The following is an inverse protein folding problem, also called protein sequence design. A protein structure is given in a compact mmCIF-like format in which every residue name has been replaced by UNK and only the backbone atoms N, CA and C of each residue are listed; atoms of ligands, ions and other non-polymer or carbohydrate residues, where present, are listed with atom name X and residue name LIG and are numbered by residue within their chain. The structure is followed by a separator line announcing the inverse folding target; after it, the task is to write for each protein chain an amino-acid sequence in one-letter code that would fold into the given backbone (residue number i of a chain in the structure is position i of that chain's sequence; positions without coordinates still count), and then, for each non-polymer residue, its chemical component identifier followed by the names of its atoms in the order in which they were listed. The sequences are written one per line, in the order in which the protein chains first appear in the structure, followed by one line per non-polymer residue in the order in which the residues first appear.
data_IF_665757766310
#
_entry.id   IF_665757766310
#
_cell.length_a   1.000
_cell.length_b   1.000
_cell.length_c   1.000
_cell.angle_alpha   90.00
_cell.angle_beta   90.00
_cell.angle_gamma   90.00
#
_symmetry.space_group_name_H-M   'P 1'
#
loop_
_entity.id
_entity.type
_entity.pdbx_description
1 polymer ?
#
# COMPACT_ATOMS: atom_id res chain seq x y z
N UNK A 1 -10.69 16.11 -3.63
CA UNK A 1 -11.11 15.19 -3.00
C UNK A 1 -10.11 14.01 -2.95
N UNK A 2 -9.32 13.57 -1.94
CA UNK A 2 -8.15 12.23 -2.53
C UNK A 2 -9.53 11.19 -2.81
N UNK A 3 -9.47 10.48 -3.68
CA UNK A 3 -9.94 9.45 -4.28
C UNK A 3 -9.31 8.19 -4.08
N UNK A 4 -10.33 7.13 -3.96
CA UNK A 4 -9.57 5.92 -3.81
C UNK A 4 -8.67 5.31 -4.92
N UNK A 5 -8.79 5.51 -5.89
CA UNK A 5 -8.06 6.01 -6.88
C UNK A 5 -6.52 6.37 -6.97
N UNK A 6 -6.37 7.31 -5.62
CA UNK A 6 -5.05 7.85 -5.45
C UNK A 6 -4.15 6.54 -4.80
N UNK A 7 -5.06 6.05 -4.06
CA UNK A 7 -4.81 4.75 -3.90
C UNK A 7 -3.97 3.47 -4.37
N UNK A 8 -5.31 3.20 -5.47
CA UNK A 8 -4.87 2.31 -6.45
C UNK A 8 -3.63 2.67 -7.35
N UNK A 9 -3.65 4.12 -7.37
CA UNK A 9 -2.15 4.75 -8.60
C UNK A 9 -0.76 4.34 -7.75
N UNK A 10 -1.06 4.52 -6.24
CA UNK A 10 -0.19 4.43 -5.57
C UNK A 10 0.45 3.11 -5.16
N UNK A 11 -0.27 2.13 -5.12
CA UNK A 11 -0.29 0.87 -4.99
C UNK A 11 -0.33 -0.04 -6.06
N UNK A 12 -0.34 0.48 -7.55
CA UNK A 12 -0.34 -0.19 -8.50
C UNK A 12 1.55 0.26 -8.54
N UNK A 13 1.93 1.78 -8.80
CA UNK A 13 3.17 2.21 -8.93
C UNK A 13 4.29 1.11 -8.04
N UNK A 14 3.95 0.80 -7.14
CA UNK A 14 4.91 -0.14 -5.95
C UNK A 14 5.14 -1.68 -6.36
N UNK A 15 3.98 -2.00 -6.87
CA UNK A 15 3.32 -3.47 -7.48
C UNK A 15 4.36 -3.73 -8.96
N UNK A 16 4.41 -3.02 -9.59
CA UNK A 16 5.03 -2.61 -10.95
C UNK A 16 6.39 -2.53 -10.56
N UNK A 17 6.62 -2.06 -9.29
CA UNK A 17 8.49 -1.94 -8.86
C UNK A 17 8.81 0.01 -9.57
N UNK A 18 7.95 0.91 -9.67
CA UNK A 18 7.90 2.35 -10.01
C UNK A 18 8.48 2.80 -9.09
N UNK A 19 8.32 2.55 -7.49
CA UNK A 19 9.03 2.93 -6.28
C UNK A 19 9.05 1.68 -5.47
N UNK A 20 9.96 1.97 -4.69
CA UNK A 20 10.53 1.00 -3.52
C UNK A 20 9.51 1.18 -2.31
N UNK A 21 9.93 0.47 -1.84
CA UNK A 21 9.15 -0.14 -0.62
C UNK A 21 9.10 1.03 0.65
N UNK A 22 10.47 1.47 0.92
CA UNK A 22 10.15 2.89 1.86
C UNK A 22 9.54 3.99 1.21
N UNK A 23 9.72 4.16 -0.14
CA UNK A 23 8.52 5.51 -0.72
C UNK A 23 7.64 5.17 -0.95
N UNK A 24 6.96 3.89 -0.90
CA UNK A 24 5.81 3.17 -0.70
C UNK A 24 5.17 3.73 1.00
N UNK A 25 5.76 3.30 1.68
CA UNK A 25 5.06 3.28 3.08
C UNK A 25 4.99 4.74 3.39
N UNK A 26 6.12 5.43 3.34
CA UNK A 26 6.08 7.03 3.51
C UNK A 26 4.71 7.96 2.90
N UNK A 27 4.47 7.28 1.59
CA UNK A 27 3.20 7.89 0.61
C UNK A 27 2.25 7.62 1.10
N UNK A 28 1.84 5.94 1.73
CA UNK A 28 0.28 5.67 1.94
C UNK A 28 0.08 6.43 3.02
N UNK A 29 1.56 6.31 3.87
CA UNK A 29 1.04 6.67 5.49
C UNK A 29 0.70 8.02 5.35
N UNK A 30 1.33 9.04 4.83
CA UNK A 30 0.62 10.73 4.58
C UNK A 30 -0.58 10.55 3.84
N UNK A 31 -0.91 9.78 3.01
CA UNK A 31 -2.16 9.84 1.79
C UNK A 31 -3.34 9.56 3.34
N UNK A 32 -2.99 8.27 4.18
CA UNK A 32 -3.89 7.82 5.05
C UNK A 32 -4.70 8.88 5.88
N UNK A 33 -3.06 9.57 6.64
CA UNK A 33 -3.29 10.51 7.33
C UNK A 33 -4.00 11.97 7.18
N UNK A 34 -4.30 12.09 5.78
CA UNK A 34 -4.41 13.35 5.58
C UNK A 34 -6.00 13.01 4.34
N UNK A 35 -5.92 12.07 4.43
CA UNK A 35 -7.48 11.69 3.72
C UNK A 35 -8.67 11.80 4.66
N UNK A 36 -9.52 12.58 4.09
CA UNK A 36 -10.87 13.00 4.74
C UNK A 36 -11.94 12.66 4.59
N UNK A 37 -11.72 11.74 3.04
CA UNK A 37 -12.40 11.13 2.51
C UNK A 37 -13.51 9.48 3.19
N UNK A 38 -14.98 9.69 3.45
CA UNK A 38 -15.49 8.61 3.68
C UNK A 38 -15.72 7.56 2.59
N UNK A 39 -14.27 6.45 2.83
CA UNK A 39 -14.65 5.53 1.84
C UNK A 39 -15.81 4.48 1.97
N UNK A 40 -16.59 4.03 1.59
CA UNK A 40 -17.16 2.75 1.36
C UNK A 40 -16.57 1.82 2.29
N UNK A 41 -17.48 0.86 3.18
CA UNK A 41 -16.86 0.14 4.72
C UNK A 41 -15.79 -1.00 3.88
N UNK A 42 -16.28 -1.79 2.80
CA UNK A 42 -15.44 -2.90 1.81
C UNK A 42 -14.32 -2.04 1.39
N UNK A 43 -14.40 -0.84 0.89
CA UNK A 43 -12.86 -0.52 0.46
C UNK A 43 -11.77 -0.07 1.92
N UNK A 44 -12.84 0.62 2.80
CA UNK A 44 -11.78 0.97 3.68
C UNK A 44 -11.23 0.02 4.68
N UNK A 45 -12.29 -0.99 4.66
CA UNK A 45 -11.50 -2.85 5.28
C UNK A 45 -10.21 -3.01 4.44
N UNK A 46 -10.29 -3.04 3.04
CA UNK A 46 -8.96 -3.46 2.76
C UNK A 46 -7.83 -2.11 2.64
N UNK A 47 -7.95 -1.27 2.88
CA UNK A 47 -7.34 -0.04 2.80
C UNK A 47 -6.98 0.21 4.31
N UNK A 48 -7.24 0.02 5.58
CA UNK A 48 -7.05 -1.00 6.76
C UNK A 48 -6.35 -1.96 6.99
N UNK A 49 -6.63 -3.26 6.57
CA UNK A 49 -5.28 -4.04 6.67
C UNK A 49 -4.44 -3.53 5.62
N UNK A 50 -4.17 -3.06 4.71
CA UNK A 50 -2.79 -3.05 4.20
C UNK A 50 -2.00 -1.53 4.95
N UNK A 51 -2.79 -0.69 5.28
CA UNK A 51 -2.29 0.14 6.24
C UNK A 51 -1.76 -0.37 7.26
N UNK A 52 -2.44 -1.92 8.19
CA UNK A 52 -1.44 -2.37 8.95
C UNK A 52 -0.09 -3.10 8.55
N UNK A 53 0.06 -3.88 7.54
CA UNK A 53 0.95 -3.98 6.87
C UNK A 53 1.90 -3.33 6.50
N UNK A 54 1.39 -1.63 6.40
CA UNK A 54 2.68 -0.72 5.94
C UNK A 54 3.17 -0.21 7.76
N UNK A 55 2.27 0.12 8.38
CA UNK A 55 3.05 0.70 9.69
C UNK A 55 3.85 -0.37 10.11
N UNK A 56 3.92 -1.98 10.10
CA UNK A 56 4.23 -2.63 10.57
C UNK A 56 5.27 -2.96 9.79
N UNK A 57 5.89 -2.79 8.71
CA UNK A 57 7.18 -2.23 7.34
C UNK A 57 8.11 -1.68 8.12
N UNK A 58 8.90 -2.59 8.63
CA UNK A 58 10.12 -2.18 9.12
C UNK A 58 11.67 -2.68 8.86
N UNK A 59 12.55 -2.43 7.56
CA UNK A 59 13.88 -2.70 7.79
C UNK A 59 14.79 -2.22 8.59
N UNK A 60 15.66 -3.10 9.53
CA UNK A 60 16.34 -2.94 10.24
C UNK A 60 17.81 -2.11 9.22
N UNK A 61 18.62 -1.27 10.15
CA UNK A 61 19.96 -0.53 9.21
C UNK A 61 20.68 -1.93 8.77
N UNK A 62 20.87 -2.53 10.17
CA UNK A 62 21.69 -3.96 9.94
C UNK A 62 21.20 -4.92 9.01
N UNK A 63 19.94 -5.27 8.40
CA UNK A 63 19.56 -6.05 7.75
C UNK A 63 20.57 -6.33 6.19
N UNK A 64 20.97 -7.10 6.24
CA UNK A 64 21.23 -7.89 4.93
C UNK A 64 20.46 -7.53 3.56
N UNK A 65 21.02 -7.61 2.10
CA UNK A 65 20.02 -7.74 1.02
C UNK A 65 19.84 -8.23 0.71
N UNK A 66 19.32 -9.51 1.13
CA UNK A 66 18.89 -10.44 1.35
C UNK A 66 17.47 -10.56 1.57
N UNK A 67 17.55 -10.18 3.20
CA UNK A 67 16.11 -9.72 4.00
C UNK A 67 15.51 -8.75 3.67
N UNK A 68 16.39 -7.45 3.33
CA UNK A 68 15.57 -5.71 2.79
C UNK A 68 14.86 -6.61 1.44
N UNK A 69 15.52 -7.71 0.87
CA UNK A 69 14.42 -8.15 -0.46
C UNK A 69 13.54 -8.35 -0.06
N UNK A 70 13.49 -9.88 0.93
CA UNK A 70 12.28 -10.54 1.38
C UNK A 70 11.20 -9.42 2.19
N UNK A 71 11.26 -8.65 3.20
CA UNK A 71 10.59 -7.68 3.35
C UNK A 71 9.86 -6.82 2.12
N UNK A 72 10.45 -6.01 1.27
CA UNK A 72 10.20 -5.61 0.12
C UNK A 72 9.18 -6.48 -0.98
N UNK A 73 9.30 -7.62 -1.03
CA UNK A 73 8.65 -8.70 -1.44
C UNK A 73 7.56 -8.92 -0.81
N UNK A 74 7.51 -9.48 0.44
CA UNK A 74 6.50 -9.20 1.15
C UNK A 74 5.90 -8.69 1.21
N UNK A 75 5.70 -7.19 1.36
CA UNK A 75 4.81 -5.90 1.44
C UNK A 75 4.31 -5.67 0.11
N UNK A 76 5.08 -6.18 -1.09
CA UNK A 76 4.86 -5.84 -2.45
C UNK A 76 3.39 -7.07 -2.86
N UNK A 77 3.74 -8.43 -2.32
CA UNK A 77 2.52 -9.48 -2.48
C UNK A 77 1.09 -8.86 -1.70
N UNK A 78 1.48 -8.26 -0.36
CA UNK A 78 0.27 -7.56 0.02
C UNK A 78 -0.07 -6.46 -0.01
N UNK A 79 0.59 -5.43 -1.04
CA UNK A 79 -0.01 -4.41 -1.97
C UNK A 79 -0.90 -5.24 -3.02
N UNK A 80 -0.40 -5.93 -3.92
CA UNK A 80 -0.59 -6.51 -4.72
C UNK A 80 -2.60 -7.12 -4.72
N UNK A 81 -2.60 -7.76 -3.58
CA UNK A 81 -3.77 -8.92 -3.09
C UNK A 81 -4.35 -7.26 -3.02
N UNK A 82 -4.28 -6.35 -2.08
CA UNK A 82 -5.01 -5.44 -1.83
C UNK A 82 -5.88 -4.63 -3.13
N UNK A 83 -5.03 -4.59 -3.95
CA UNK A 83 -5.07 -3.64 -5.32
C UNK A 83 -5.91 -4.65 -6.07
N UNK A 84 -5.68 -6.32 -6.33
CA UNK A 84 -6.92 -6.77 -6.52
C UNK A 84 -8.15 -6.78 -6.37
N UNK A 85 -8.16 -6.71 -4.76
CA UNK A 85 -9.05 -6.45 -3.97
C UNK A 85 -10.21 -5.05 -4.39
N UNK A 86 -9.27 -3.90 -4.50
CA UNK A 86 -10.00 -2.59 -4.78
C UNK A 86 -10.54 -2.77 -6.30
N UNK A 87 -9.67 -3.49 -7.35
CA UNK A 87 -10.54 -3.51 -8.51
C UNK A 87 -11.97 -4.33 -8.63
N UNK A 88 -11.76 -5.18 -7.87
CA UNK A 88 -13.19 -6.23 -7.67
C UNK A 88 -13.85 -5.08 -7.16
N UNK A 89 -14.00 -4.34 -6.10
CA UNK A 89 -15.22 -3.22 -5.21
C UNK A 89 -15.60 -2.40 -6.33
N UNK A 90 -14.66 -2.19 -7.48
CA UNK A 90 -15.26 -1.08 -8.43
C UNK A 90 -14.74 0.13 -7.88
N UNK A 91 -13.77 0.24 -7.55
CA UNK A 91 -13.15 1.57 -6.64
C UNK A 91 -12.06 2.27 -8.26
N UNK A 92 -11.56 0.93 -8.81
CA UNK A 92 -10.58 1.67 -9.74
C UNK A 92 -11.25 1.13 -11.31
N UNK A 93 -10.89 2.19 -11.88
CA UNK A 93 -11.54 1.74 -13.79
C UNK A 93 -10.76 1.49 -14.48
#
# INVERSE_FOLDING_TARGET
MRDADDYGELIERFVDGGIDAGQFEQRYLDLMKNDETLHPEDVFAVLDELFSEVDEYFVSPEASVAERRDRDEALRERAAAALVRLRRLGVLE
#
